data_IF_280132286102
#
_entry.id   IF_280132286102
#
_cell.length_a   1.000
_cell.length_b   1.000
_cell.length_c   1.000
_cell.angle_alpha   90.00
_cell.angle_beta   90.00
_cell.angle_gamma   90.00
#
_symmetry.space_group_name_H-M   'P 1'
#
loop_
_entity.id
_entity.type
_entity.pdbx_description
1 polymer ?
#
# COMPACT_ATOMS: atom_id res chain seq x y z
N UNK A 1 -15.85 9.61 -3.69
CA UNK A 1 -15.98 8.66 -4.90
C UNK A 1 -14.85 8.94 -5.51
N UNK A 2 -14.02 8.01 -6.48
CA UNK A 2 -12.93 7.89 -6.91
C UNK A 2 -13.35 8.64 -8.23
N UNK A 3 -12.43 8.85 -9.17
CA UNK A 3 -12.23 9.83 -9.95
C UNK A 3 -12.99 8.87 -11.27
N UNK A 4 -13.50 9.45 -12.29
CA UNK A 4 -13.80 8.56 -13.01
C UNK A 4 -12.31 7.60 -14.25
N UNK A 5 -11.82 7.85 -14.17
CA UNK A 5 -10.51 7.18 -14.36
C UNK A 5 -10.00 5.89 -13.37
N UNK A 6 -10.35 6.19 -11.99
CA UNK A 6 -9.96 4.97 -11.08
C UNK A 6 -11.11 4.12 -11.40
N UNK A 7 -12.24 4.32 -11.93
CA UNK A 7 -13.56 3.98 -12.35
C UNK A 7 -13.40 2.77 -13.37
N UNK A 8 -12.77 3.66 -14.34
CA UNK A 8 -13.18 2.87 -15.32
C UNK A 8 -11.49 1.71 -15.23
N UNK A 9 -10.00 2.13 -14.00
CA UNK A 9 -9.18 0.88 -13.98
C UNK A 9 -9.73 -0.12 -13.22
N UNK A 10 -11.11 0.08 -12.70
CA UNK A 10 -11.22 -0.84 -11.73
C UNK A 10 -12.08 -1.88 -12.16
N UNK A 11 -13.14 -1.03 -13.20
CA UNK A 11 -14.62 -1.87 -13.50
C UNK A 11 -15.11 -2.32 -14.70
N UNK A 12 -13.66 -1.64 -15.44
CA UNK A 12 -13.44 -2.27 -16.86
C UNK A 12 -12.56 -2.72 -17.75
N UNK A 13 -11.47 -1.97 -16.91
CA UNK A 13 -10.33 -2.71 -17.28
C UNK A 13 -10.35 -4.57 -16.58
N UNK A 14 -10.11 -5.69 -17.80
CA UNK A 14 -10.16 -6.75 -17.00
C UNK A 14 -8.49 -7.45 -17.07
N UNK A 15 -7.74 -6.67 -17.52
CA UNK A 15 -6.17 -7.07 -17.87
C UNK A 15 -4.91 -6.15 -16.61
N UNK A 16 -4.20 -6.67 -16.31
CA UNK A 16 -3.31 -6.15 -15.51
C UNK A 16 -2.41 -5.06 -16.00
N UNK A 17 -2.19 -5.19 -17.22
CA UNK A 17 -1.52 -4.68 -18.24
C UNK A 17 -1.89 -3.75 -18.73
N UNK A 18 -3.23 -3.37 -19.06
CA UNK A 18 -3.74 -2.40 -19.46
C UNK A 18 -3.93 -1.99 -18.39
N UNK A 19 -4.31 -2.37 -17.00
CA UNK A 19 -4.57 -1.28 -15.32
C UNK A 19 -3.52 -0.71 -15.51
N UNK A 20 -2.11 -1.24 -15.09
CA UNK A 20 -0.84 -0.75 -15.09
C UNK A 20 -1.05 0.36 -16.24
N UNK A 21 -0.95 0.39 -17.69
CA UNK A 21 -0.53 1.79 -18.27
C UNK A 21 -1.81 2.49 -18.29
N UNK A 22 -3.03 2.29 -17.56
CA UNK A 22 -4.11 3.33 -17.60
C UNK A 22 -3.50 3.78 -16.06
N UNK A 23 -2.58 3.02 -15.23
CA UNK A 23 -2.67 3.92 -13.81
C UNK A 23 -1.13 4.97 -14.32
N UNK A 24 -0.71 4.80 -15.28
CA UNK A 24 0.78 6.05 -15.50
C UNK A 24 -0.09 6.98 -15.98
N UNK A 25 -1.45 7.22 -16.30
CA UNK A 25 -1.94 8.72 -16.33
C UNK A 25 -2.94 9.29 -14.96
N UNK A 26 -2.56 8.19 -14.29
CA UNK A 26 -3.18 9.51 -12.85
C UNK A 26 -1.99 10.15 -12.36
N UNK A 27 -2.17 11.13 -11.82
CA UNK A 27 -1.18 12.64 -11.74
C UNK A 27 -1.39 12.97 -10.07
N UNK A 28 -2.35 12.36 -9.19
CA UNK A 28 -2.32 12.56 -7.83
C UNK A 28 -2.23 11.88 -6.71
N UNK A 29 -1.75 11.59 -5.83
CA UNK A 29 -1.45 10.87 -4.79
C UNK A 29 -2.71 10.42 -4.36
N UNK A 30 -3.42 10.96 -4.40
CA UNK A 30 -4.97 10.82 -4.02
C UNK A 30 -5.69 9.85 -5.18
N UNK A 31 -5.38 10.07 -6.08
CA UNK A 31 -5.78 8.92 -7.28
C UNK A 31 -5.67 7.73 -7.15
N UNK A 32 -4.34 7.18 -7.01
CA UNK A 32 -3.44 6.30 -6.40
C UNK A 32 -3.96 5.70 -5.32
N UNK A 33 -4.67 6.30 -4.13
CA UNK A 33 -5.12 5.83 -2.96
C UNK A 33 -6.20 5.57 -3.04
N UNK A 34 -7.12 6.31 -3.89
CA UNK A 34 -8.50 5.81 -4.27
C UNK A 34 -8.74 4.61 -5.12
N UNK A 35 -7.85 4.25 -6.49
CA UNK A 35 -7.08 3.26 -6.96
C UNK A 35 -6.91 2.21 -5.85
N UNK A 36 -5.64 2.30 -5.20
CA UNK A 36 -5.64 0.88 -3.89
C UNK A 36 -6.93 0.58 -3.27
N UNK A 37 -7.74 1.64 -2.76
CA UNK A 37 -9.05 1.35 -1.88
C UNK A 37 -10.02 0.28 -2.98
N UNK A 38 -10.34 0.89 -4.13
CA UNK A 38 -11.32 0.45 -4.67
C UNK A 38 -10.57 -1.32 -5.71
N UNK A 39 -9.45 -1.20 -5.86
CA UNK A 39 -8.69 -2.36 -6.45
C UNK A 39 -8.99 -3.34 -5.85
N UNK A 40 -9.51 -4.87 -6.74
CA UNK A 40 -9.85 -5.62 -6.20
C UNK A 40 -8.65 -6.45 -5.88
N UNK A 41 -8.17 -6.31 -4.67
CA UNK A 41 -6.75 -7.37 -4.19
C UNK A 41 -6.45 -8.87 -4.35
N UNK A 42 -7.75 -9.56 -4.82
CA UNK A 42 -7.70 -10.99 -5.69
C UNK A 42 -7.13 -10.90 -6.61
N UNK A 43 -7.09 -9.94 -7.38
CA UNK A 43 -6.70 -9.88 -8.89
C UNK A 43 -5.00 -10.05 -9.01
N UNK A 44 -4.39 -10.19 -7.86
CA UNK A 44 -3.12 -10.51 -7.45
C UNK A 44 -2.06 -8.73 -7.31
N UNK A 45 -0.76 -8.90 -6.99
CA UNK A 45 0.05 -7.87 -6.58
C UNK A 45 0.58 -6.57 -7.73
N UNK A 46 0.14 -7.18 -9.17
CA UNK A 46 1.04 -6.62 -9.84
C UNK A 46 0.47 -4.34 -10.38
N UNK A 47 -0.79 -4.95 -9.64
CA UNK A 47 -1.43 -3.26 -9.55
C UNK A 47 -1.00 -2.50 -8.25
N UNK A 48 -0.83 -2.99 -7.36
CA UNK A 48 -0.35 -2.52 -6.02
C UNK A 48 0.92 -2.06 -5.99
N UNK A 49 2.15 -2.97 -6.69
CA UNK A 49 3.51 -2.96 -6.71
C UNK A 49 3.74 -1.49 -8.11
N UNK A 50 3.50 -1.21 -9.31
CA UNK A 50 2.48 -0.15 -9.79
C UNK A 50 2.29 0.72 -9.12
N UNK A 51 1.47 1.17 -8.04
CA UNK A 51 1.30 2.46 -7.31
C UNK A 51 2.15 2.66 -6.95
N UNK A 52 2.64 1.52 -6.05
CA UNK A 52 3.69 1.98 -5.07
C UNK A 52 4.85 2.49 -5.75
N UNK A 53 5.36 1.69 -7.27
CA UNK A 53 6.59 2.65 -8.14
C UNK A 53 6.07 4.00 -8.81
N UNK A 54 4.88 4.38 -8.68
CA UNK A 54 4.65 5.74 -9.18
C UNK A 54 4.88 6.88 -8.70
N UNK A 55 5.53 7.76 -9.46
CA UNK A 55 6.23 9.16 -8.98
C UNK A 55 5.41 10.08 -8.14
N UNK A 56 3.88 9.90 -7.85
CA UNK A 56 3.08 10.64 -7.23
C UNK A 56 2.48 10.06 -5.91
N UNK A 57 3.83 8.55 -6.08
CA UNK A 57 2.86 7.58 -4.27
C UNK A 57 4.21 8.28 -3.33
N UNK A 58 2.76 9.07 -2.48
CA UNK A 58 3.78 9.55 -1.42
C UNK A 58 3.81 8.54 0.16
N UNK A 59 4.58 8.80 0.89
CA UNK A 59 4.49 8.39 1.97
C UNK A 59 3.33 7.75 2.46
N UNK A 60 1.74 8.93 2.62
CA UNK A 60 0.79 8.34 2.70
C UNK A 60 -0.10 7.07 2.08
N UNK A 61 0.20 7.34 0.64
CA UNK A 61 0.13 6.25 -0.16
C UNK A 61 0.44 5.32 0.02
N UNK A 62 1.92 4.85 0.45
CA UNK A 62 2.29 3.78 0.72
C UNK A 62 2.23 3.21 2.36
N UNK A 63 2.08 3.85 2.68
CA UNK A 63 1.21 3.60 4.43
C UNK A 63 -0.61 2.56 4.03
N UNK A 64 -0.97 3.48 2.99
CA UNK A 64 -2.36 2.56 3.17
C UNK A 64 -2.10 1.50 2.08
N UNK A 65 -1.28 1.56 1.44
CA UNK A 65 -0.69 0.10 1.06
C UNK A 65 -0.18 -1.08 1.21
N UNK A 66 0.46 -0.82 2.25
CA UNK A 66 0.81 -1.54 3.18
C UNK A 66 -0.13 -1.79 4.52
N UNK A 67 -0.94 -0.98 4.69
CA UNK A 67 -2.40 -1.68 5.48
C UNK A 67 -2.96 -2.61 4.47
N UNK A 68 -3.41 -1.76 3.57
CA UNK A 68 -4.50 -2.52 3.01
C UNK A 68 -4.44 -3.96 2.63
N UNK A 69 -2.63 -4.16 2.31
CA UNK A 69 -2.13 -5.44 2.31
C UNK A 69 -1.62 -6.73 3.19
N UNK A 70 -2.31 -5.73 4.59
CA UNK A 70 -2.22 -6.46 5.71
C UNK A 70 -0.77 -6.62 6.49
N UNK A 71 0.26 -6.03 5.76
CA UNK A 71 1.57 -5.91 5.81
C UNK A 71 2.54 -6.21 7.21
N UNK A 72 1.93 -5.85 8.08
CA UNK A 72 2.09 -6.04 9.62
C UNK A 72 1.95 -7.41 9.91
N UNK A 73 1.01 -8.48 9.21
CA UNK A 73 1.84 -9.84 9.04
C UNK A 73 2.64 -10.23 8.60
N UNK A 74 3.23 -9.41 7.59
CA UNK A 74 4.81 -10.50 7.23
C UNK A 74 5.65 -9.92 8.71
N UNK A 75 5.83 -8.52 8.57
CA UNK A 75 6.42 -8.23 9.83
C UNK A 75 6.58 -8.48 11.05
N UNK A 76 5.60 -9.32 11.52
CA UNK A 76 5.42 -10.19 12.99
C UNK A 76 4.95 -11.02 12.56
N UNK A 77 5.42 -11.96 11.84
CA UNK A 77 5.92 -13.84 11.48
C UNK A 77 7.44 -14.02 10.66
N UNK A 78 8.12 -13.48 11.04
CA UNK A 78 9.77 -13.69 10.33
C UNK A 78 9.96 -15.00 9.67
N UNK A 79 9.79 -16.21 10.56
CA UNK A 79 9.84 -17.48 10.95
C UNK A 79 8.75 -17.72 9.20
N UNK A 80 8.13 -17.47 9.20
CA UNK A 80 6.66 -17.90 8.72
C UNK A 80 7.27 -18.46 7.03
N UNK A 81 6.73 -19.65 6.48
CA UNK A 81 7.25 -20.10 4.89
C UNK A 81 6.29 -19.02 4.23
N UNK A 82 6.66 -18.32 3.06
CA UNK A 82 5.70 -17.48 2.58
C UNK A 82 5.87 -18.24 1.15
N UNK A 83 6.01 -19.08 0.69
CA UNK A 83 6.10 -19.75 -0.54
C UNK A 83 5.10 -19.87 -0.76
N UNK A 84 3.76 -19.84 -0.74
CA UNK A 84 2.95 -20.18 -1.31
C UNK A 84 1.98 -18.98 -1.70
N UNK A 85 2.62 -17.60 -1.02
CA UNK A 85 1.88 -16.64 -1.37
C UNK A 85 3.11 -15.36 -1.41
N UNK A 86 4.20 -16.22 -2.59
CA UNK A 86 5.80 -15.21 -2.95
C UNK A 86 5.03 -14.09 -3.41
N UNK A 87 4.42 -13.14 -3.98
CA UNK A 87 4.19 -12.28 -4.39
C UNK A 87 3.86 -10.99 -3.79
N UNK A 88 2.82 -11.13 -2.68
CA UNK A 88 2.36 -10.75 -1.80
C UNK A 88 3.37 -10.80 -0.78
N UNK A 89 4.32 -11.54 0.09
CA UNK A 89 5.43 -11.80 0.81
C UNK A 89 6.68 -10.52 0.26
N UNK A 90 6.79 -10.65 -1.20
CA UNK A 90 7.53 -9.88 -1.50
C UNK A 90 7.01 -8.71 -1.87
N UNK A 91 5.99 -8.04 -1.67
CA UNK A 91 5.34 -6.90 -2.06
C UNK A 91 5.71 -6.22 -0.86
N UNK A 92 5.05 -6.83 0.83
CA UNK A 92 5.00 -6.49 1.99
C UNK A 92 6.52 -6.56 1.98
N UNK A 93 7.51 -7.07 1.73
CA UNK A 93 8.78 -6.88 2.14
C UNK A 93 9.40 -5.19 1.14
N UNK A 94 9.18 -5.21 0.32
CA UNK A 94 9.48 -4.11 -0.69
C UNK A 94 8.95 -2.67 0.13
N UNK A 95 7.86 -2.70 -0.18
CA UNK A 95 7.32 -1.67 0.13
C UNK A 95 7.47 -1.17 1.77
N UNK A 96 7.80 -2.12 2.86
CA UNK A 96 8.19 -2.39 4.55
C UNK A 96 9.80 -1.24 4.08
N UNK A 97 10.54 -2.00 3.08
CA UNK A 97 12.01 -1.48 3.36
C UNK A 97 11.85 -0.41 2.69
N UNK A 98 11.14 0.25 1.60
CA UNK A 98 11.34 1.61 0.60
C UNK A 98 10.23 2.27 1.68
N UNK A 99 9.98 2.25 2.81
CA UNK A 99 8.63 3.31 3.60
C UNK A 99 10.00 3.53 5.36
N UNK A 100 10.82 2.23 5.55
CA UNK A 100 11.66 2.76 6.46
C UNK A 100 13.15 3.45 6.03
N UNK A 101 13.30 3.15 4.66
CA UNK A 101 14.55 3.43 3.94
C UNK A 101 14.42 5.46 3.50
N UNK A 102 13.09 5.73 4.09
CA UNK A 102 12.71 7.06 3.45
C UNK A 102 12.54 7.50 2.04
N UNK A 103 12.23 6.12 1.06
CA UNK A 103 11.96 6.25 0.13
C UNK A 103 10.85 7.33 -0.83
N UNK A 104 9.64 7.21 -0.12
CA UNK A 104 9.07 8.17 0.09
C UNK A 104 8.86 9.63 0.16
N UNK A 105 8.63 10.69 -0.09
CA UNK A 105 8.41 12.12 0.18
C UNK A 105 7.12 11.70 0.89
N UNK A 106 7.34 13.15 1.93
CA UNK A 106 5.96 13.38 2.73
C UNK A 106 4.82 14.14 1.97
N UNK A 107 3.90 13.62 1.32
CA UNK A 107 3.12 13.91 0.46
C UNK A 107 1.80 14.79 1.41
N UNK A 108 0.36 15.00 0.53
CA UNK A 108 -0.73 15.44 0.90
C UNK A 108 -1.63 14.28 1.44
N UNK A 109 -1.37 13.11 1.24
CA UNK A 109 -2.04 11.89 1.77
C UNK A 109 -1.65 12.01 3.07
N UNK A 110 -2.82 11.93 4.54
CA UNK A 110 -3.07 12.13 5.36
C UNK A 110 -3.01 10.54 5.80
N UNK A 111 -2.28 9.73 6.66
CA UNK A 111 -2.31 8.62 7.18
C UNK A 111 -3.05 8.06 8.50
N UNK A 112 -4.02 7.78 9.33
CA UNK A 112 -4.34 7.17 10.32
C UNK A 112 -4.71 5.67 10.08
N UNK A 113 -3.88 4.74 10.72
CA UNK A 113 -3.47 3.39 10.69
C UNK A 113 -5.34 2.95 11.70
N UNK A 114 -5.92 1.86 11.29
CA UNK A 114 -7.00 0.95 12.01
C UNK A 114 -6.90 0.33 13.50
N UNK A 115 -5.55 0.53 13.72
CA UNK A 115 -5.34 -0.16 14.78
C UNK A 115 -5.69 0.64 16.06
N UNK A 116 -6.80 0.21 16.86
CA UNK A 116 -6.26 0.38 17.79
C UNK A 116 -5.25 0.31 18.84
N UNK A 117 -5.58 1.56 19.90
CA UNK A 117 -4.40 1.72 20.96
C UNK A 117 -3.69 0.68 21.83
N UNK A 118 -4.56 -0.73 22.04
CA UNK A 118 -4.02 -1.17 22.44
C UNK A 118 -3.30 -2.55 21.32
N UNK A 119 -3.34 -2.50 20.39
CA UNK A 119 -2.89 -3.19 18.65
C UNK A 119 -1.20 -2.42 18.43
N UNK A 120 -1.28 -0.90 19.01
CA UNK A 120 -0.16 0.02 18.49
C UNK A 120 0.53 -0.42 19.60
N UNK A 121 -0.08 -0.55 20.77
CA UNK A 121 1.30 -0.78 21.86
C UNK A 121 1.68 -2.21 21.97
N UNK A 122 1.03 -3.51 21.02
CA UNK A 122 1.74 -4.50 21.14
C UNK A 122 3.06 -4.52 19.68
N UNK A 123 2.44 -4.05 18.94
CA UNK A 123 2.97 -3.74 17.40
C UNK A 123 4.23 -3.54 18.17
N UNK A 124 4.42 -1.87 19.03
CA UNK A 124 5.53 -1.35 19.48
C UNK A 124 6.34 -2.48 20.18
N UNK A 125 5.68 -3.09 21.11
CA UNK A 125 6.64 -4.19 22.32
C UNK A 125 7.00 -5.38 21.22
N UNK A 126 6.77 -5.84 19.89
CA UNK A 126 7.30 -6.42 19.00
C UNK A 126 8.36 -6.05 17.97
N UNK A 127 8.71 -4.64 18.39
CA UNK A 127 9.80 -3.53 17.88
C UNK A 127 9.07 -3.76 16.87
N UNK A 128 8.05 -3.34 15.88
CA UNK A 128 7.43 -3.26 14.62
C UNK A 128 7.99 -1.40 15.00
N UNK A 129 8.73 -0.82 13.62
CA UNK A 129 8.55 0.88 13.62
C UNK A 129 7.21 1.23 13.81
N UNK A 130 7.12 2.47 14.68
CA UNK A 130 5.82 3.25 14.77
C UNK A 130 5.24 3.99 13.13
N UNK A 131 6.03 3.97 12.30
CA UNK A 131 5.92 4.58 11.31
C UNK A 131 5.00 3.86 10.42
N UNK A 132 4.61 2.66 11.01
CA UNK A 132 3.55 1.68 10.17
C UNK A 132 1.97 2.13 10.46
N UNK A 133 2.12 2.57 12.23
CA UNK A 133 0.75 2.66 12.83
C UNK A 133 0.42 4.27 13.86
N UNK A 134 1.91 5.13 13.58
CA UNK A 134 1.59 6.17 14.10
C UNK A 134 0.83 7.34 12.91
N UNK A 135 -0.18 8.56 13.15
CA UNK A 135 -0.61 9.27 12.58
C UNK A 135 0.40 9.70 11.37
N UNK A 136 0.13 9.86 10.09
CA UNK A 136 1.00 11.06 9.37
C UNK A 136 -0.29 12.07 8.84
N UNK A 137 0.41 13.37 9.55
CA UNK A 137 -0.10 14.96 8.86
C UNK A 137 0.52 15.70 8.05
N UNK A 138 0.25 15.39 6.75
CA UNK A 138 1.13 15.73 5.79
C UNK A 138 1.06 17.80 6.44
#
# INVERSE_FOLDING_TARGET
MPSVEVVRIVDELNDADQRIAALRALLSAEQLLDLARYYNWGDGMAVPQAISDHPACDLGVALHLFELAEGTVFLTSPERDWSCQHEWAEFCRVISQRILSGHYATGIVPFVSAFSPVQCLKLRRQGIPEVFFSPLVP
#
